data_IF_933941865762
#
_entry.id   IF_933941865762
#
_cell.length_a   1.000
_cell.length_b   1.000
_cell.length_c   1.000
_cell.angle_alpha   90.00
_cell.angle_beta   90.00
_cell.angle_gamma   90.00
#
_symmetry.space_group_name_H-M   'P 1'
#
loop_
_entity.id
_entity.type
_entity.pdbx_description
1 polymer ?
#
# COMPACT_ATOMS: atom_id res chain seq x y z
N UNK A 1 -2.94 -5.13 15.39
CA UNK A 1 -2.89 -4.32 14.20
C UNK A 1 -4.17 -2.95 15.09
N UNK A 2 -3.78 -2.02 14.17
CA UNK A 2 -4.69 -0.77 14.78
C UNK A 2 -5.98 0.10 13.73
N UNK A 3 -7.14 0.02 14.13
CA UNK A 3 -8.13 0.52 13.13
C UNK A 3 -8.90 1.57 13.26
N UNK A 4 -8.63 2.31 14.30
CA UNK A 4 -8.38 3.76 14.64
C UNK A 4 -7.87 4.60 14.88
N UNK A 5 -7.89 5.48 13.60
CA UNK A 5 -6.80 6.64 13.96
C UNK A 5 -6.67 7.23 15.17
N UNK A 6 -5.34 7.46 15.35
CA UNK A 6 -5.32 8.57 16.97
C UNK A 6 -3.97 9.29 16.84
N UNK A 7 -4.42 10.16 17.70
CA UNK A 7 -3.58 11.52 18.54
C UNK A 7 -2.56 10.99 19.39
N UNK A 8 -1.24 10.73 19.06
CA UNK A 8 -0.50 11.07 19.83
C UNK A 8 0.21 12.17 20.09
N UNK A 9 0.73 12.46 21.23
CA UNK A 9 1.68 13.59 22.16
C UNK A 9 2.61 13.43 22.92
N UNK A 10 3.69 13.70 22.94
CA UNK A 10 5.17 13.67 23.92
C UNK A 10 4.63 14.51 25.20
N UNK A 11 3.26 15.36 25.86
CA UNK A 11 3.54 15.31 26.73
C UNK A 11 1.83 15.38 26.90
N UNK A 12 1.22 15.23 28.23
CA UNK A 12 -0.25 15.60 28.62
C UNK A 12 -0.55 16.76 28.44
N UNK A 13 0.28 18.16 28.31
CA UNK A 13 -0.26 19.23 27.68
C UNK A 13 -0.47 19.66 26.19
N UNK A 14 -0.15 18.23 25.16
CA UNK A 14 -0.21 17.77 23.89
C UNK A 14 0.85 19.04 23.32
N UNK A 15 2.02 19.63 23.57
CA UNK A 15 2.66 20.62 23.16
C UNK A 15 3.10 20.39 21.63
N UNK A 16 3.72 18.87 21.40
CA UNK A 16 4.43 18.42 20.43
C UNK A 16 3.59 17.12 19.61
N UNK A 17 3.54 17.05 18.26
CA UNK A 17 2.93 16.06 17.96
C UNK A 17 3.68 14.97 17.36
N UNK A 18 2.96 13.36 17.65
CA UNK A 18 4.16 12.81 17.29
C UNK A 18 3.44 12.31 16.22
N UNK A 19 4.07 10.99 15.51
CA UNK A 19 3.89 10.39 14.15
C UNK A 19 4.64 9.35 14.05
N UNK A 20 4.05 8.04 14.77
CA UNK A 20 5.12 6.69 14.70
C UNK A 20 4.72 5.91 13.79
N UNK A 21 2.98 6.27 13.20
CA UNK A 21 2.44 5.29 12.71
C UNK A 21 1.42 6.25 11.50
N UNK A 22 0.90 5.06 10.44
CA UNK A 22 0.54 5.83 9.44
C UNK A 22 -1.32 6.13 10.75
N UNK A 23 -2.09 5.39 11.48
CA UNK A 23 -2.92 5.18 11.61
C UNK A 23 -2.75 6.74 13.14
N UNK A 24 -1.36 7.30 13.05
CA UNK A 24 -1.19 8.84 14.12
C UNK A 24 -1.52 9.55 13.02
N UNK A 25 -1.01 9.64 11.73
CA UNK A 25 -1.04 10.73 10.98
C UNK A 25 -2.45 11.33 10.90
N UNK A 26 -1.89 12.88 10.21
CA UNK A 26 -3.39 13.69 9.73
C UNK A 26 -4.46 12.59 8.73
N UNK A 27 -3.74 12.39 7.81
CA UNK A 27 -4.04 11.41 6.71
C UNK A 27 -5.39 10.45 7.27
N UNK A 28 -4.82 9.73 7.92
CA UNK A 28 -5.60 8.86 8.44
C UNK A 28 -7.12 9.44 9.19
N UNK A 29 -6.44 10.71 10.00
CA UNK A 29 -7.83 10.94 10.37
C UNK A 29 -8.59 11.90 9.88
N UNK A 30 -7.96 12.48 8.75
CA UNK A 30 -9.24 13.20 7.77
C UNK A 30 -9.83 12.08 6.74
N UNK A 31 -9.31 10.81 6.89
CA UNK A 31 -10.13 9.67 5.79
C UNK A 31 -11.42 9.49 6.76
N UNK A 32 -11.10 9.76 8.22
CA UNK A 32 -13.03 9.78 9.09
C UNK A 32 -13.45 10.58 8.85
N UNK A 33 -13.20 12.02 8.23
CA UNK A 33 -14.08 12.78 8.50
C UNK A 33 -15.35 12.59 7.00
N UNK A 34 -16.67 13.50 7.79
CA UNK A 34 -17.63 12.86 7.31
C UNK A 34 -17.83 13.44 5.71
N UNK A 35 -16.79 14.14 5.17
CA UNK A 35 -16.65 14.07 3.57
C UNK A 35 -16.00 13.41 2.95
N UNK A 36 -14.99 12.46 3.66
CA UNK A 36 -14.48 11.41 2.94
C UNK A 36 -15.12 9.86 3.18
N UNK A 37 -15.31 9.34 2.08
CA UNK A 37 -16.30 8.48 1.18
C UNK A 37 -16.56 7.43 1.94
N UNK A 38 -16.01 7.23 3.48
CA UNK A 38 -15.85 6.09 4.48
C UNK A 38 -17.46 6.14 5.57
N UNK A 39 -18.25 5.14 5.15
CA UNK A 39 -19.17 5.02 6.23
C UNK A 39 -18.76 5.02 7.95
N UNK A 40 -19.60 5.80 8.36
CA UNK A 40 -19.45 5.59 9.74
C UNK A 40 -19.95 3.92 10.29
N UNK A 41 -18.80 3.55 11.25
CA UNK A 41 -18.60 2.11 11.58
C UNK A 41 -17.70 1.26 10.56
N UNK A 42 -17.33 2.02 9.67
CA UNK A 42 -16.12 1.11 8.46
C UNK A 42 -14.83 0.92 9.22
N UNK A 43 -13.99 0.52 8.74
CA UNK A 43 -12.36 0.56 8.81
C UNK A 43 -11.62 1.08 8.12
N UNK A 44 -10.77 1.49 8.54
CA UNK A 44 -9.64 2.08 7.87
C UNK A 44 -8.62 1.48 7.35
N UNK A 45 -8.33 0.74 6.10
CA UNK A 45 -7.41 -0.37 5.79
C UNK A 45 -6.54 0.54 4.88
N UNK A 46 -5.23 1.00 5.79
CA UNK A 46 -3.84 1.46 4.93
C UNK A 46 -3.46 0.59 3.83
N UNK A 47 -2.72 0.80 2.40
CA UNK A 47 -2.36 -0.08 1.82
C UNK A 47 -0.83 0.83 1.56
N UNK A 48 0.10 0.10 1.84
CA UNK A 48 1.76 0.11 1.56
C UNK A 48 2.35 -0.69 0.27
N UNK A 49 2.66 0.06 -0.36
CA UNK A 49 3.07 -0.84 -1.49
C UNK A 49 4.78 -0.02 -1.86
N UNK A 50 5.64 -1.49 -1.88
CA UNK A 50 6.94 -1.34 -2.10
C UNK A 50 7.19 -2.22 -3.43
N UNK A 51 8.30 -1.25 -4.07
CA UNK A 51 9.02 -1.95 -5.65
C UNK A 51 10.08 -1.83 -5.83
N UNK A 52 10.98 -3.05 -6.01
CA UNK A 52 12.53 -2.64 -5.82
C UNK A 52 12.84 -2.93 -7.10
N UNK A 53 14.02 -3.13 -7.82
CA UNK A 53 14.20 -4.52 -9.00
C UNK A 53 15.00 -5.27 -8.57
N UNK A 54 14.56 -6.54 -9.01
CA UNK A 54 15.21 -7.56 -8.48
C UNK A 54 15.49 -8.69 -9.71
N UNK A 55 16.39 -9.55 -9.49
CA UNK A 55 17.00 -10.88 -10.45
C UNK A 55 15.30 -11.86 -10.12
N UNK A 56 15.45 -12.16 -11.05
CA UNK A 56 14.25 -13.43 -10.40
C UNK A 56 15.21 -14.84 -10.56
N UNK A 57 15.84 -14.91 -11.59
CA UNK A 57 16.91 -15.80 -11.70
C UNK A 57 18.25 -15.61 -11.75
N UNK A 58 19.54 -16.44 -11.06
CA UNK A 58 20.62 -15.89 -11.01
C UNK A 58 21.81 -16.53 -12.13
N UNK A 59 21.17 -17.99 -12.40
CA UNK A 59 22.03 -18.63 -13.03
C UNK A 59 21.88 -19.24 -14.84
N UNK A 60 20.24 -19.11 -14.46
CA UNK A 60 19.53 -19.90 -16.52
C UNK A 60 18.60 -18.90 -16.86
N UNK A 61 19.40 -17.52 -16.72
CA UNK A 61 18.46 -16.70 -17.74
C UNK A 61 18.04 -15.42 -17.97
N UNK A 62 18.77 -14.49 -16.90
CA UNK A 62 18.64 -13.12 -17.00
C UNK A 62 17.38 -12.72 -16.70
N UNK A 63 16.35 -12.93 -16.03
CA UNK A 63 15.33 -12.49 -15.85
C UNK A 63 15.12 -11.53 -14.78
N UNK A 64 14.46 -10.59 -15.18
CA UNK A 64 14.71 -9.30 -14.11
C UNK A 64 13.59 -8.83 -14.43
N UNK A 65 12.80 -8.11 -13.32
CA UNK A 65 11.68 -8.27 -12.81
C UNK A 65 11.91 -6.75 -11.80
N UNK A 66 10.52 -6.16 -11.54
CA UNK A 66 10.37 -5.23 -10.08
C UNK A 66 9.26 -5.76 -9.40
N UNK A 67 9.39 -6.67 -8.58
CA UNK A 67 7.98 -7.15 -7.62
C UNK A 67 7.91 -5.97 -6.84
N UNK A 68 6.35 -6.71 -7.00
CA UNK A 68 5.54 -5.13 -6.19
C UNK A 68 4.92 -6.11 -4.68
N UNK A 69 4.96 -5.62 -3.75
CA UNK A 69 5.04 -6.07 -2.69
C UNK A 69 3.73 -4.98 -2.17
N UNK A 70 2.99 -5.99 -0.95
CA UNK A 70 1.91 -5.53 -0.51
C UNK A 70 1.70 -5.36 0.80
N UNK A 71 1.78 -4.92 1.70
CA UNK A 71 1.45 -4.46 3.07
C UNK A 71 0.22 -3.32 3.31
N UNK A 72 -0.46 -4.34 5.35
CA UNK A 72 -1.48 -3.23 5.39
C UNK A 72 -0.52 -2.34 6.41
N UNK A 73 -0.89 -0.84 6.33
CA UNK A 73 -0.40 0.24 7.15
C UNK A 73 -0.69 0.44 8.78
N UNK A 74 -1.58 -0.76 8.94
CA UNK A 74 -2.70 -0.99 10.38
C UNK A 74 -1.72 -1.94 11.01
N UNK A 75 -0.84 -2.60 10.38
CA UNK A 75 0.20 -3.37 11.44
C UNK A 75 1.51 -2.57 11.37
N UNK A 76 1.41 -2.83 13.06
CA UNK A 76 2.44 -1.86 13.84
C UNK A 76 3.82 -1.79 13.37
N UNK A 77 4.73 -1.04 12.75
CA UNK A 77 5.94 -1.25 12.15
C UNK A 77 6.64 -2.20 12.22
N UNK A 78 7.04 -2.10 14.18
CA UNK A 78 8.15 -3.19 14.50
C UNK A 78 7.94 -4.75 14.05
N UNK A 79 6.46 -4.49 14.20
CA UNK A 79 6.15 -6.01 13.68
C UNK A 79 6.10 -6.41 11.95
N UNK A 80 5.46 -5.70 11.47
CA UNK A 80 5.67 -5.08 9.65
C UNK A 80 7.19 -5.83 9.36
N UNK A 81 8.12 -5.17 9.77
CA UNK A 81 9.50 -4.93 9.76
C UNK A 81 10.67 -6.00 9.89
N UNK A 82 9.78 -7.00 11.03
CA UNK A 82 10.54 -8.21 11.20
C UNK A 82 10.48 -9.32 10.33
N UNK A 83 11.66 -9.82 10.21
CA UNK A 83 11.49 -10.83 8.28
C UNK A 83 11.21 -12.16 8.96
N UNK A 84 10.87 -12.50 10.55
CA UNK A 84 10.33 -13.91 10.38
C UNK A 84 8.34 -13.01 10.09
N UNK A 85 8.09 -12.07 10.63
CA UNK A 85 6.29 -11.68 10.71
C UNK A 85 5.60 -11.71 9.33
N UNK A 86 6.51 -12.05 8.34
CA UNK A 86 5.75 -11.80 6.75
C UNK A 86 5.38 -10.78 6.33
N UNK A 87 5.89 -9.55 7.05
CA UNK A 87 4.68 -8.45 6.75
C UNK A 87 4.48 -8.24 5.61
N UNK A 88 4.62 -8.51 4.56
CA UNK A 88 4.81 -8.27 3.14
C UNK A 88 4.35 -9.32 2.28
N UNK A 89 3.36 -9.42 1.27
CA UNK A 89 3.27 -9.79 0.78
C UNK A 89 3.31 -9.73 -1.01
N UNK A 90 3.92 -10.66 -1.70
CA UNK A 90 4.18 -10.40 -3.60
C UNK A 90 3.26 -10.40 -4.13
N UNK A 91 2.52 -9.08 -5.07
CA UNK A 91 1.49 -9.16 -5.55
C UNK A 91 1.88 -9.05 -6.75
N UNK A 92 2.24 -8.44 -7.33
CA UNK A 92 2.73 -8.75 -8.82
C UNK A 92 4.38 -8.85 -9.42
N UNK A 93 4.83 -9.26 -10.32
CA UNK A 93 5.95 -9.02 -10.94
C UNK A 93 6.11 -8.31 -12.53
N UNK A 94 6.53 -6.97 -12.12
CA UNK A 94 6.34 -6.11 -13.26
C UNK A 94 7.41 -6.31 -14.40
N UNK A 95 6.85 -6.37 -15.43
CA UNK A 95 8.16 -6.29 -16.17
C UNK A 95 8.74 -5.18 -16.56
N UNK A 96 10.23 -5.43 -17.27
CA UNK A 96 11.19 -4.72 -17.61
C UNK A 96 11.17 -4.96 -19.00
N UNK A 97 10.85 -3.69 -19.65
CA UNK A 97 10.69 -3.92 -21.23
C UNK A 97 11.88 -3.28 -21.39
N UNK A 98 12.32 -3.89 -22.68
CA UNK A 98 13.39 -3.31 -24.10
C UNK A 98 12.47 -2.85 -24.83
N UNK A 99 12.56 -1.77 -25.29
CA UNK A 99 12.13 -1.02 -26.37
C UNK A 99 13.43 -1.04 -27.96
N UNK A 100 13.03 -1.72 -28.86
CA UNK A 100 14.53 -1.97 -29.68
C UNK A 100 13.95 -1.38 -30.92
N UNK A 101 13.18 -0.20 -31.19
CA UNK A 101 12.44 0.24 -32.23
C UNK A 101 12.32 1.90 -31.73
N UNK A 102 12.19 2.22 -30.37
CA UNK A 102 11.82 3.64 -29.97
C UNK A 102 13.65 4.57 -29.89
N UNK A 103 13.30 5.72 -30.25
CA UNK A 103 14.33 6.38 -29.72
C UNK A 103 14.32 6.23 -28.49
N UNK A 104 15.81 6.81 -28.16
CA UNK A 104 16.41 6.83 -26.67
C UNK A 104 15.42 7.43 -25.60
N UNK A 105 15.50 9.17 -26.07
CA UNK A 105 14.41 9.95 -25.14
C UNK A 105 13.31 9.67 -25.25
N UNK A 106 12.75 8.77 -25.71
CA UNK A 106 11.06 8.16 -25.57
C UNK A 106 11.19 6.92 -24.62
N UNK A 107 11.98 6.27 -24.72
CA UNK A 107 11.87 5.02 -24.20
C UNK A 107 12.25 5.32 -21.95
N UNK A 108 12.40 6.30 -21.43
CA UNK A 108 12.09 6.52 -19.93
C UNK A 108 10.48 6.76 -20.19
N UNK A 109 9.90 7.53 -20.62
CA UNK A 109 8.82 8.06 -21.07
C UNK A 109 7.71 6.31 -21.38
N UNK A 110 7.97 6.06 -22.04
CA UNK A 110 7.37 4.18 -22.03
C UNK A 110 7.40 3.46 -21.02
N UNK A 111 8.92 3.18 -20.50
CA UNK A 111 8.50 2.57 -19.11
C UNK A 111 7.88 3.07 -18.08
N UNK A 112 8.05 4.36 -18.03
CA UNK A 112 7.05 4.79 -16.75
C UNK A 112 5.80 4.83 -17.29
N UNK A 113 5.23 4.54 -18.46
CA UNK A 113 3.85 4.71 -18.67
C UNK A 113 3.62 2.97 -18.37
N UNK A 114 4.08 2.26 -18.92
CA UNK A 114 4.08 0.85 -18.77
C UNK A 114 3.98 0.42 -17.75
N UNK A 115 4.61 1.00 -16.35
CA UNK A 115 4.63 0.66 -14.98
C UNK A 115 4.01 0.98 -14.46
N UNK A 116 2.58 2.43 -14.53
CA UNK A 116 2.07 2.92 -14.21
C UNK A 116 0.41 1.97 -15.13
N UNK A 117 0.84 1.58 -16.16
CA UNK A 117 -0.95 1.01 -16.41
C UNK A 117 -0.38 -0.43 -16.21
N UNK A 118 0.97 -1.11 -15.63
CA UNK A 118 0.84 -2.74 -14.68
C UNK A 118 0.40 -2.34 -13.22
N UNK A 119 0.62 -1.38 -12.92
CA UNK A 119 -0.11 -0.66 -11.24
C UNK A 119 -1.40 -0.51 -11.45
N UNK A 120 -2.15 0.24 -12.64
CA UNK A 120 -3.25 0.00 -12.42
C UNK A 120 -4.13 -0.85 -13.09
N UNK A 121 -3.78 -1.73 -13.17
CA UNK A 121 -3.95 -3.39 -13.20
C UNK A 121 -4.07 -4.28 -12.47
N UNK A 122 -2.84 -3.80 -11.88
CA UNK A 122 -2.78 -5.12 -10.14
C UNK A 122 -3.36 -4.35 -9.50
N UNK A 123 -3.75 -2.97 -9.16
CA UNK A 123 -4.48 -2.28 -8.05
C UNK A 123 -5.50 -1.98 -8.72
N UNK A 124 -6.66 -2.63 -9.36
CA UNK A 124 -7.80 -2.78 -9.66
C UNK A 124 -8.70 -3.55 -8.60
N UNK A 125 -8.65 -4.49 -7.99
CA UNK A 125 -9.44 -5.09 -6.87
C UNK A 125 -9.39 -3.82 -5.79
N UNK A 126 -8.18 -3.48 -5.19
CA UNK A 126 -8.11 -1.96 -4.06
C UNK A 126 -9.24 -0.76 -4.72
N UNK A 127 -8.62 -0.31 -6.08
CA UNK A 127 -9.37 0.67 -6.25
C UNK A 127 -11.24 0.20 -5.95
N UNK A 128 -11.80 -0.81 -6.22
CA UNK A 128 -12.82 -1.29 -6.20
C UNK A 128 -13.28 -1.39 -4.72
N UNK A 129 -12.44 -1.91 -3.82
CA UNK A 129 -12.41 -2.11 -2.27
C UNK A 129 -12.34 -0.39 -1.39
N UNK A 130 -11.91 0.46 -2.41
CA UNK A 130 -12.05 2.00 -1.79
C UNK A 130 -13.51 2.60 -1.99
N UNK A 131 -13.90 1.99 -3.61
CA UNK A 131 -15.21 2.93 -3.62
C UNK A 131 -16.39 1.96 -3.03
N UNK A 132 -16.14 0.93 -3.01
CA UNK A 132 -17.42 -0.57 -2.36
C UNK A 132 -17.18 -0.63 -0.77
N UNK A 133 -15.69 -0.65 -0.48
CA UNK A 133 -16.21 -0.98 0.79
C UNK A 133 -15.77 -2.83 0.33
N UNK A 134 -15.40 -3.84 1.50
CA UNK A 134 -15.12 -4.96 1.22
C UNK A 134 -14.90 -5.64 2.74
N UNK A 135 -15.78 -6.45 3.02
CA UNK A 135 -16.19 -7.23 4.39
C UNK A 135 -14.73 -8.19 4.33
N UNK A 136 -13.95 -8.18 5.41
CA UNK A 136 -12.47 -9.47 5.73
C UNK A 136 -12.59 -9.49 7.06
N UNK A 137 -12.12 -10.59 7.47
CA UNK A 137 -12.09 -10.70 8.67
C UNK A 137 -10.97 -10.71 9.29
N UNK A 138 -11.07 -10.24 10.77
CA UNK A 138 -9.86 -9.82 11.59
C UNK A 138 -8.82 -11.15 11.96
N UNK A 139 -7.76 -10.58 12.75
CA UNK A 139 -7.30 -11.57 13.37
C UNK A 139 -7.55 -12.63 14.41
N UNK A 140 -9.08 -11.62 14.61
CA UNK A 140 -9.80 -12.93 15.99
C UNK A 140 -10.93 -13.38 15.17
N UNK A 141 -10.74 -13.45 13.84
CA UNK A 141 -11.94 -13.68 13.23
C UNK A 141 -13.16 -13.19 13.12
N UNK A 142 -13.07 -11.78 13.65
CA UNK A 142 -14.48 -10.85 13.26
C UNK A 142 -14.42 -10.39 11.95
N UNK A 143 -15.97 -10.39 11.81
CA UNK A 143 -15.63 -9.40 9.97
C UNK A 143 -15.81 -8.13 10.23
N UNK A 144 -15.02 -7.22 9.57
CA UNK A 144 -15.17 -6.10 9.42
C UNK A 144 -15.24 -5.80 8.10
N UNK A 145 -16.23 -4.57 8.21
CA UNK A 145 -16.24 -3.99 6.97
C UNK A 145 -15.31 -2.76 6.42
N UNK A 146 -14.24 -2.92 5.47
CA UNK A 146 -12.75 -2.05 5.18
C UNK A 146 -13.05 -1.51 3.86
N UNK A 147 -12.65 -0.16 3.99
CA UNK A 147 -11.82 0.31 2.87
C UNK A 147 -10.46 0.64 2.63
N UNK A 148 -10.13 0.87 1.51
CA UNK A 148 -8.78 1.19 1.25
C UNK A 148 -8.40 2.43 0.39
N UNK A 149 -7.74 3.22 1.52
CA UNK A 149 -7.46 4.38 0.54
C UNK A 149 -6.22 4.30 -0.16
N UNK A 150 -6.88 4.13 -1.32
CA UNK A 150 -5.46 4.88 -2.63
C UNK A 150 -5.41 5.96 -2.61
N UNK A 151 -3.97 7.26 -2.68
CA UNK A 151 -4.12 8.15 -3.70
C UNK A 151 -4.16 8.30 -4.93
N UNK A 152 -5.28 9.01 -5.26
CA UNK A 152 -6.18 9.36 -6.71
C UNK A 152 -5.16 9.93 -7.81
#
# INVERSE_FOLDING_TARGET
MEYVPYKLFTSTERDVRVYSEWMSSDGAWELQLPYTKIPIGATLCGIILSSDKTHITNICGGKVAHPLLISLANIKMHAKNKAAAHGFLLLALLPIPEFIYEPTRMQSVLKARLFHRCLDIALEPLKQAMKKGITMPDPLGKLRYCFTPLPA
#
